data_IF_544689020320
#
_entry.id   IF_544689020320
#
_cell.length_a   1.000
_cell.length_b   1.000
_cell.length_c   1.000
_cell.angle_alpha   90.00
_cell.angle_beta   90.00
_cell.angle_gamma   90.00
#
_symmetry.space_group_name_H-M   'P 1'
#
loop_
_entity.id
_entity.type
_entity.pdbx_description
1 polymer ?
#
# COMPACT_ATOMS: atom_id res chain seq x y z
N UNK A 1 -8.37 -21.25 -10.83
CA UNK A 1 -8.71 -20.48 -10.34
C UNK A 1 -10.05 -20.28 -9.71
N UNK A 2 -11.00 -21.34 -8.73
CA UNK A 2 -12.38 -21.20 -8.60
C UNK A 2 -12.60 -20.63 -7.40
N UNK A 3 -11.34 -20.96 -6.32
CA UNK A 3 -11.23 -21.32 -4.54
C UNK A 3 -11.58 -19.68 -4.41
N UNK A 4 -11.24 -18.59 -5.19
CA UNK A 4 -10.79 -17.25 -4.60
C UNK A 4 -13.14 -16.94 -4.92
N UNK A 5 -13.61 -17.14 -5.72
CA UNK A 5 -14.38 -16.66 -5.50
C UNK A 5 -15.72 -16.91 -5.33
N UNK A 6 -15.34 -17.87 -4.29
CA UNK A 6 -16.42 -19.15 -3.17
C UNK A 6 -16.33 -18.68 -1.70
N UNK A 7 -15.14 -18.16 -1.35
CA UNK A 7 -14.88 -17.46 -0.14
C UNK A 7 -15.27 -16.42 0.24
N UNK A 8 -15.75 -15.17 -1.22
CA UNK A 8 -16.17 -14.38 -1.27
C UNK A 8 -17.63 -14.34 -1.03
N UNK A 9 -18.50 -14.96 -1.48
CA UNK A 9 -19.47 -15.14 -1.79
C UNK A 9 -20.09 -16.11 -0.52
N UNK A 10 -19.23 -16.38 0.63
CA UNK A 10 -20.22 -17.32 1.44
C UNK A 10 -20.37 -16.39 2.77
N UNK A 11 -20.10 -15.29 2.66
CA UNK A 11 -20.38 -14.00 4.12
C UNK A 11 -19.57 -14.16 5.11
N UNK A 12 -18.72 -15.46 5.19
CA UNK A 12 -17.43 -15.42 6.12
C UNK A 12 -16.60 -13.85 5.36
N UNK A 13 -16.71 -13.31 6.77
CA UNK A 13 -15.89 -12.12 6.63
C UNK A 13 -14.67 -11.29 5.99
N UNK A 14 -14.53 -10.54 5.58
CA UNK A 14 -13.19 -10.06 4.90
C UNK A 14 -12.40 -10.35 6.56
N UNK A 15 -11.37 -11.18 6.91
CA UNK A 15 -10.82 -11.58 7.84
C UNK A 15 -9.50 -10.45 7.06
N UNK A 16 -8.96 -9.47 8.04
CA UNK A 16 -8.23 -8.15 7.90
C UNK A 16 -7.32 -8.87 7.29
N UNK A 17 -6.46 -10.36 7.99
CA UNK A 17 -5.24 -10.92 7.04
C UNK A 17 -5.50 -11.80 5.89
N UNK A 18 -6.89 -12.38 5.75
CA UNK A 18 -6.70 -12.60 4.57
C UNK A 18 -7.02 -12.03 3.08
N UNK A 19 -7.82 -10.48 3.55
CA UNK A 19 -7.58 -9.84 2.53
C UNK A 19 -6.40 -9.07 2.21
N UNK A 20 -6.19 -8.85 3.43
CA UNK A 20 -4.41 -8.53 3.00
C UNK A 20 -3.15 -9.58 1.93
N UNK A 21 -3.93 -10.65 2.28
CA UNK A 21 -3.31 -11.62 1.47
C UNK A 21 -3.53 -11.78 0.02
N UNK A 22 -4.83 -11.91 -0.11
CA UNK A 22 -5.28 -11.12 -1.73
C UNK A 22 -4.72 -10.35 -2.29
N UNK A 23 -4.81 -8.49 -1.82
CA UNK A 23 -4.49 -8.03 -2.58
C UNK A 23 -3.00 -8.13 -2.75
N UNK A 24 -1.94 -8.48 -1.57
CA UNK A 24 -0.70 -8.60 -2.29
C UNK A 24 -0.23 -9.76 -3.49
N UNK A 25 -1.41 -10.96 -3.33
CA UNK A 25 -1.50 -11.90 -4.47
C UNK A 25 -1.84 -11.46 -5.62
N UNK A 26 -2.59 -10.42 -5.68
CA UNK A 26 -3.06 -10.03 -7.25
C UNK A 26 -2.26 -8.84 -7.67
N UNK A 27 -1.30 -8.16 -6.62
CA UNK A 27 -0.88 -7.24 -7.21
C UNK A 27 0.98 -8.10 -7.69
N UNK A 28 1.08 -9.02 -7.09
CA UNK A 28 2.20 -9.79 -7.89
C UNK A 28 1.82 -10.74 -8.34
N UNK A 29 0.55 -10.54 -9.03
CA UNK A 29 0.21 -11.14 -10.37
C UNK A 29 -0.38 -10.15 -11.57
N UNK A 30 0.24 -8.95 -11.31
CA UNK A 30 -0.29 -7.92 -12.41
C UNK A 30 -1.92 -7.31 -12.16
N UNK A 31 -2.77 -7.94 -11.35
CA UNK A 31 -4.14 -7.67 -11.33
C UNK A 31 -4.08 -6.85 -10.17
N UNK A 32 -3.66 -5.78 -10.57
CA UNK A 32 -4.01 -4.21 -9.63
C UNK A 32 -5.06 -4.13 -9.28
N UNK A 33 -5.89 -3.64 -10.70
CA UNK A 33 -7.35 -4.24 -10.63
C UNK A 33 -8.50 -4.68 -9.59
N UNK A 34 -7.84 -5.97 -9.15
CA UNK A 34 -8.72 -6.83 -8.22
C UNK A 34 -8.41 -6.47 -6.64
N UNK A 35 -6.97 -6.47 -6.52
CA UNK A 35 -6.52 -5.54 -5.56
C UNK A 35 -6.48 -4.60 -5.14
N UNK A 36 -7.44 -3.73 -5.57
CA UNK A 36 -8.24 -2.14 -5.27
C UNK A 36 -9.55 -3.01 -5.33
N UNK A 37 -10.42 -3.78 -5.80
CA UNK A 37 -11.56 -4.14 -5.35
C UNK A 37 -11.32 -4.98 -4.15
N UNK A 38 -10.50 -5.48 -3.97
CA UNK A 38 -10.14 -6.22 -2.65
C UNK A 38 -10.32 -4.87 -1.31
N UNK A 39 -9.27 -4.42 -1.71
CA UNK A 39 -9.37 -3.09 -0.52
C UNK A 39 -9.92 -1.96 -0.51
N UNK A 40 -10.94 -2.04 -1.88
CA UNK A 40 -12.44 -1.16 -1.67
C UNK A 40 -13.24 -1.64 -0.79
N UNK A 41 -13.61 -2.90 -0.59
CA UNK A 41 -14.54 -4.26 -0.16
C UNK A 41 -14.01 -4.20 1.38
N UNK A 42 -12.76 -3.60 1.54
CA UNK A 42 -12.47 -4.04 3.31
C UNK A 42 -12.97 -3.27 4.58
N UNK A 43 -13.95 -3.71 5.68
CA UNK A 43 -14.60 -2.65 6.60
C UNK A 43 -13.38 -2.22 7.27
N UNK A 44 -12.24 -2.43 7.40
CA UNK A 44 -11.19 -2.07 8.31
C UNK A 44 -9.75 -2.18 7.78
N UNK A 45 -8.83 -1.67 7.42
CA UNK A 45 -7.67 -1.56 6.81
C UNK A 45 -7.14 -1.28 8.12
N UNK A 46 -5.63 -1.71 7.82
CA UNK A 46 -4.30 -1.10 8.41
C UNK A 46 -3.06 -1.30 7.47
N UNK A 47 -2.47 -0.65 8.27
CA UNK A 47 -0.58 -0.68 7.62
C UNK A 47 -0.18 -1.11 6.40
N UNK A 48 -0.67 -2.87 6.80
CA UNK A 48 -0.49 -3.72 5.90
C UNK A 48 -1.45 -4.03 4.17
N UNK A 49 -2.33 -3.52 4.36
CA UNK A 49 -3.47 -3.65 3.34
C UNK A 49 -3.24 -2.46 2.78
N UNK A 50 -2.61 -1.29 2.94
CA UNK A 50 -2.13 0.02 2.14
C UNK A 50 -1.09 -0.41 2.10
N UNK A 51 -0.09 -0.88 2.40
CA UNK A 51 1.28 -0.81 1.87
C UNK A 51 1.22 -2.39 0.95
N UNK A 52 0.86 -3.13 0.97
CA UNK A 52 0.58 -4.09 0.45
C UNK A 52 0.00 -3.42 -1.22
N UNK A 53 -0.98 -2.92 -1.19
CA UNK A 53 -1.87 -2.43 -2.65
C UNK A 53 -0.60 -1.22 -2.69
N UNK A 54 0.51 -0.31 -2.07
CA UNK A 54 0.79 0.60 -3.04
C UNK A 54 2.34 -0.44 -3.49
N UNK A 55 2.78 -1.62 -3.14
CA UNK A 55 3.51 -2.14 -3.69
C UNK A 55 2.94 -2.89 -4.77
N UNK A 56 2.15 -3.57 -4.98
CA UNK A 56 0.99 -4.28 -5.98
C UNK A 56 1.25 -2.60 -7.13
N UNK A 57 0.65 -1.30 -6.76
CA UNK A 57 1.11 -0.44 -8.01
C UNK A 57 2.45 -0.66 -8.50
N UNK A 58 3.89 -0.33 -7.42
CA UNK A 58 5.34 -0.34 -7.76
C UNK A 58 5.64 -0.94 -8.62
N UNK A 59 5.10 -2.53 -8.57
CA UNK A 59 5.70 -3.91 -8.97
C UNK A 59 5.61 -3.86 -10.41
N UNK A 60 3.84 -3.17 -10.65
CA UNK A 60 2.99 -3.09 -11.67
C UNK A 60 3.96 -2.08 -12.48
N UNK A 61 5.19 -1.06 -12.26
CA UNK A 61 5.38 0.09 -13.23
C UNK A 61 4.43 1.74 -12.81
N UNK A 62 3.72 1.29 -11.37
CA UNK A 62 2.81 2.56 -11.27
C UNK A 62 3.35 3.16 -10.54
N UNK A 63 4.15 3.99 -10.62
CA UNK A 63 4.72 4.72 -9.03
C UNK A 63 3.75 5.88 -9.02
N UNK A 64 3.55 6.20 -9.96
CA UNK A 64 2.01 7.90 -9.41
C UNK A 64 1.26 6.81 -8.42
N UNK A 65 0.46 5.78 -8.85
CA UNK A 65 -0.42 5.40 -8.35
C UNK A 65 -0.39 4.91 -6.57
N UNK A 66 0.94 4.29 -6.79
CA UNK A 66 2.02 4.48 -4.97
C UNK A 66 1.82 5.49 -4.47
N UNK A 67 2.23 7.07 -5.10
CA UNK A 67 2.04 7.85 -4.30
C UNK A 67 0.80 8.72 -4.05
N UNK A 68 -0.32 7.90 -4.99
CA UNK A 68 -1.16 9.08 -4.75
C UNK A 68 -2.12 8.04 -3.43
N UNK A 69 -2.09 6.51 -3.62
CA UNK A 69 -2.44 5.93 -2.18
C UNK A 69 -1.55 6.30 -1.48
N UNK A 70 -0.31 6.84 -1.30
CA UNK A 70 0.16 7.35 0.27
C UNK A 70 -0.25 8.62 0.23
N UNK A 71 -0.45 9.70 -0.12
CA UNK A 71 -1.09 11.09 0.02
C UNK A 71 -2.79 10.34 0.28
N UNK A 72 -3.71 9.36 0.23
CA UNK A 72 -4.95 8.92 0.61
C UNK A 72 -4.74 8.59 1.88
N UNK A 73 -3.55 7.33 2.40
CA UNK A 73 -3.42 7.07 3.61
C UNK A 73 -3.50 8.60 4.56
N UNK A 74 -2.71 9.63 4.18
CA UNK A 74 -2.56 10.52 5.20
C UNK A 74 -4.12 11.04 5.15
N UNK A 75 -5.23 11.01 4.72
CA UNK A 75 -6.09 11.69 4.98
C UNK A 75 -7.06 10.43 5.69
N UNK A 76 -6.50 8.91 6.31
CA UNK A 76 -6.79 7.90 6.61
C UNK A 76 -6.31 8.07 8.47
N UNK A 77 -6.96 7.64 9.48
CA UNK A 77 -6.40 7.43 10.49
C UNK A 77 -4.90 6.62 10.71
N UNK A 78 -4.76 5.44 9.79
CA UNK A 78 -3.89 4.67 10.02
C UNK A 78 -2.67 5.48 9.71
N UNK A 79 -1.86 5.08 10.52
CA UNK A 79 -0.57 5.93 10.67
C UNK A 79 0.40 5.30 9.42
N UNK A 80 1.17 6.05 8.63
CA UNK A 80 2.27 5.55 7.97
C UNK A 80 3.85 4.92 8.85
N UNK A 81 4.60 3.75 8.31
CA UNK A 81 5.36 3.31 9.18
C UNK A 81 6.61 3.09 8.19
N UNK A 82 8.13 2.81 8.39
CA UNK A 82 9.39 2.67 7.79
C UNK A 82 9.17 2.26 6.54
N UNK A 83 8.23 0.86 6.47
CA UNK A 83 8.06 0.41 5.18
C UNK A 83 7.29 1.31 4.02
N UNK A 84 5.83 2.44 4.36
CA UNK A 84 5.65 2.93 3.88
C UNK A 84 6.08 4.38 3.39
N UNK A 85 7.26 4.26 4.11
CA UNK A 85 8.21 5.59 3.71
C UNK A 85 8.87 4.93 2.35
N UNK A 86 9.69 3.97 2.91
CA UNK A 86 10.89 3.29 1.72
C UNK A 86 9.67 2.90 0.60
N UNK A 87 8.65 2.98 0.32
CA UNK A 87 8.05 2.07 -0.65
C UNK A 87 7.65 3.33 -1.66
N UNK A 88 7.24 4.44 -0.95
CA UNK A 88 6.94 5.81 -1.67
C UNK A 88 8.44 6.92 -1.58
N UNK A 89 9.36 6.89 -1.38
CA UNK A 89 10.87 6.90 -1.56
C UNK A 89 11.48 6.56 -2.92
N UNK A 90 11.22 5.02 -2.72
CA UNK A 90 11.49 4.39 -4.12
C UNK A 90 10.47 4.65 -5.15
N UNK A 91 8.91 4.65 -5.04
CA UNK A 91 8.17 5.66 -5.85
C UNK A 91 8.86 6.83 -6.54
N UNK A 92 8.91 7.72 -5.29
CA UNK A 92 9.18 9.22 -6.15
C UNK A 92 10.73 9.03 -7.10
N UNK A 93 11.63 8.22 -6.69
CA UNK A 93 13.02 7.75 -7.32
C UNK A 93 12.32 7.70 -9.24
N UNK A 94 11.39 6.52 -8.85
CA UNK A 94 10.55 6.08 -10.46
C UNK A 94 9.57 7.33 -11.30
N UNK A 95 9.14 8.34 -10.16
CA UNK A 95 8.57 9.56 -11.06
C UNK A 95 9.66 10.83 -11.32
N UNK A 96 11.07 10.96 -10.68
CA UNK A 96 12.03 11.36 -11.36
C UNK A 96 12.00 13.15 -10.56
N UNK A 97 10.47 13.18 -9.78
CA UNK A 97 10.35 14.90 -9.03
C UNK A 97 11.25 14.52 -7.66
N UNK A 98 12.34 15.42 -7.55
CA UNK A 98 13.01 15.92 -6.19
C UNK A 98 12.13 16.10 -5.29
N UNK A 99 10.99 16.78 -5.37
CA UNK A 99 10.41 17.44 -4.36
C UNK A 99 9.51 16.47 -3.62
N UNK A 100 8.81 15.57 -4.37
CA UNK A 100 8.26 14.42 -3.68
C UNK A 100 9.18 13.52 -3.09
N UNK A 101 10.20 13.16 -3.03
CA UNK A 101 11.19 12.74 -2.24
C UNK A 101 11.46 13.35 -0.77
N UNK A 102 11.81 14.80 -1.30
CA UNK A 102 11.95 15.59 0.11
C UNK A 102 10.87 15.86 1.14
N UNK A 103 9.42 15.89 0.88
CA UNK A 103 8.26 15.78 0.95
C UNK A 103 7.99 14.57 1.98
N UNK A 104 8.57 13.53 1.25
CA UNK A 104 8.17 12.29 1.98
C UNK A 104 9.48 12.11 3.04
N UNK A 105 10.53 12.81 2.69
CA UNK A 105 11.67 12.22 3.92
C UNK A 105 11.11 13.19 4.85
N UNK A 106 11.05 14.58 5.12
CA UNK A 106 10.50 15.22 5.77
C UNK A 106 9.11 14.49 6.71
N UNK A 107 7.89 14.20 6.32
CA UNK A 107 7.15 13.48 6.99
C UNK A 107 7.86 12.54 7.87
N UNK A 108 8.73 11.68 7.11
CA UNK A 108 9.23 10.52 7.47
C UNK A 108 10.23 11.13 9.19
N UNK A 109 10.75 11.64 9.01
CA UNK A 109 11.93 12.10 9.99
C UNK A 109 10.45 12.94 11.24
N UNK A 110 9.51 13.71 11.18
CA UNK A 110 8.52 13.99 11.64
C UNK A 110 7.57 12.99 12.50
N UNK A 111 7.88 11.89 12.02
CA UNK A 111 6.84 11.09 12.48
C UNK A 111 8.24 9.95 13.36
N UNK A 112 9.33 10.91 13.63
CA UNK A 112 9.91 10.03 15.00
C UNK A 112 11.27 9.03 14.34
N UNK A 113 11.11 8.98 12.97
CA UNK A 113 12.00 7.72 12.31
C UNK A 113 13.10 8.89 11.63
N UNK A 114 14.22 8.55 13.42
CA UNK A 114 15.35 9.25 12.76
C UNK A 114 16.89 8.20 12.32
N UNK A 115 17.66 8.83 11.75
CA UNK A 115 18.90 8.36 11.46
C UNK A 115 19.55 7.35 12.89
N UNK A 116 19.44 6.11 12.93
CA UNK A 116 20.30 5.18 13.77
C UNK A 116 21.73 5.93 13.60
N UNK A 117 22.59 6.92 13.87
CA UNK A 117 24.08 6.65 13.96
C UNK A 117 24.50 5.71 15.41
N UNK A 118 25.20 5.22 14.34
CA UNK A 118 25.68 3.55 15.49
C UNK A 118 27.69 4.24 15.95
#
# INVERSE_FOLDING_TARGET
>A
MQAHGTVMKMGLGFDLMLSNDLIDMYGKCGRTGMACAVFDRMPERNVVSWTALMCGYLQNGNAKGSLSLFSKMGLSEIKPNEFTFSINLKASGFVGIAENGMQIHNMCTKSGFEWVTW
#
